data_IF_070306756256
#
_entry.id   IF_070306756256
#
_cell.length_a   1.000
_cell.length_b   1.000
_cell.length_c   1.000
_cell.angle_alpha   90.00
_cell.angle_beta   90.00
_cell.angle_gamma   90.00
#
_symmetry.space_group_name_H-M   'P 1'
#
loop_
_entity.id
_entity.type
_entity.pdbx_description
1 polymer ?
#
# COMPACT_ATOMS: atom_id res chain seq x y z
N UNK A 1 -26.05 -8.05 15.96
CA UNK A 1 -25.48 -7.45 14.71
C UNK A 1 -24.55 -6.36 14.72
N UNK A 2 -25.57 -5.46 15.00
CA UNK A 2 -24.55 -3.70 15.48
C UNK A 2 -23.58 -3.59 16.29
N UNK A 3 -23.47 -4.54 17.31
CA UNK A 3 -22.70 -4.51 18.40
C UNK A 3 -20.85 -5.40 17.86
N UNK A 4 -21.70 -6.30 16.91
CA UNK A 4 -20.09 -6.69 16.48
C UNK A 4 -19.47 -5.35 14.91
N UNK A 5 -20.44 -5.00 14.76
CA UNK A 5 -20.12 -4.00 13.16
C UNK A 5 -19.47 -2.70 14.32
N UNK A 6 -19.39 -2.23 15.53
CA UNK A 6 -18.96 -1.20 16.28
C UNK A 6 -17.89 -1.75 16.90
N UNK A 7 -17.73 -2.94 16.98
CA UNK A 7 -16.42 -3.59 17.05
C UNK A 7 -15.38 -3.60 16.23
N UNK A 8 -15.63 -3.77 15.36
CA UNK A 8 -15.27 -3.81 13.56
C UNK A 8 -14.64 -2.58 13.47
N UNK A 9 -15.37 -1.28 13.47
CA UNK A 9 -15.06 0.13 13.72
C UNK A 9 -13.89 0.77 14.31
N UNK A 10 -14.26 0.21 15.79
CA UNK A 10 -13.14 0.61 16.83
C UNK A 10 -11.80 0.16 16.47
N UNK A 11 -11.79 -1.23 16.02
CA UNK A 11 -10.51 -1.92 15.78
C UNK A 11 -10.28 -1.61 14.19
N UNK A 12 -10.86 -1.24 13.46
CA UNK A 12 -10.50 -0.78 12.18
C UNK A 12 -9.33 0.93 12.45
N UNK A 13 -10.12 1.83 13.05
CA UNK A 13 -9.86 3.03 13.44
C UNK A 13 -8.72 2.68 14.71
N UNK A 14 -8.73 2.35 15.28
CA UNK A 14 -7.61 2.06 16.65
C UNK A 14 -6.09 1.60 15.74
N UNK A 15 -6.66 -0.02 15.31
CA UNK A 15 -5.07 -0.28 14.55
C UNK A 15 -4.64 0.94 12.76
N UNK A 16 -5.73 1.55 12.61
CA UNK A 16 -5.20 2.73 11.16
C UNK A 16 -4.39 3.88 12.23
N UNK A 17 -4.85 4.36 13.22
CA UNK A 17 -4.17 5.73 14.21
C UNK A 17 -2.60 4.66 14.65
N UNK A 18 -2.62 3.62 15.11
CA UNK A 18 -1.65 2.61 15.62
C UNK A 18 -0.59 2.78 14.23
N UNK A 19 -1.32 2.18 13.31
CA UNK A 19 -0.29 2.17 11.66
C UNK A 19 0.34 3.59 11.51
N UNK A 20 -0.95 4.70 11.35
CA UNK A 20 -0.33 6.15 11.01
C UNK A 20 1.18 6.39 11.76
N UNK A 21 1.09 6.68 13.03
CA UNK A 21 1.63 6.85 14.46
C UNK A 21 3.34 6.01 13.97
N UNK A 22 3.04 4.88 14.15
CA UNK A 22 4.33 3.86 13.88
C UNK A 22 4.93 4.22 12.49
N UNK A 23 4.32 3.98 11.18
CA UNK A 23 4.68 4.46 10.20
C UNK A 23 5.56 6.21 10.25
N UNK A 24 4.88 7.25 10.63
CA UNK A 24 5.51 8.40 11.29
C UNK A 24 7.04 8.13 11.47
N UNK A 25 7.00 7.15 12.74
CA UNK A 25 8.17 6.51 12.82
C UNK A 25 9.22 5.79 12.58
N UNK A 26 8.84 4.95 11.56
CA UNK A 26 9.39 4.12 10.67
C UNK A 26 10.19 4.69 9.75
N UNK A 27 9.74 5.94 9.05
CA UNK A 27 9.95 6.58 7.80
C UNK A 27 10.82 7.60 8.67
N UNK A 28 11.06 8.16 9.75
CA UNK A 28 11.99 8.99 10.16
C UNK A 28 13.24 8.52 11.13
N UNK A 29 12.89 7.51 11.18
CA UNK A 29 13.87 6.65 11.79
C UNK A 29 15.12 6.20 10.84
N UNK A 30 16.36 5.74 11.26
CA UNK A 30 17.29 5.37 9.67
C UNK A 30 16.78 4.43 9.79
N UNK A 31 17.52 3.91 8.29
CA UNK A 31 16.93 2.72 7.62
C UNK A 31 17.35 1.63 8.08
N UNK A 32 17.07 0.54 8.70
CA UNK A 32 17.68 -0.94 8.43
C UNK A 32 17.40 -1.24 10.59
N UNK A 33 17.67 -0.09 11.07
CA UNK A 33 17.89 0.38 12.58
C UNK A 33 16.76 -0.54 13.09
N UNK A 34 17.49 -0.81 14.28
CA UNK A 34 16.39 -1.61 15.48
C UNK A 34 14.73 -1.10 15.71
N UNK A 35 14.92 0.78 15.68
CA UNK A 35 13.62 1.35 15.86
C UNK A 35 12.91 1.19 13.97
N UNK A 36 13.56 1.80 13.20
CA UNK A 36 12.77 1.35 12.34
C UNK A 36 11.98 0.02 11.67
N UNK A 37 13.05 -1.38 11.92
CA UNK A 37 12.37 -2.79 11.95
C UNK A 37 11.26 -2.96 12.82
N UNK A 38 11.38 -2.61 14.09
CA UNK A 38 10.49 -2.92 15.01
C UNK A 38 9.02 -2.15 14.90
N UNK A 39 9.02 -0.73 14.24
CA UNK A 39 8.38 0.07 13.82
C UNK A 39 7.55 -0.19 12.40
N UNK A 40 8.40 -0.78 11.35
CA UNK A 40 7.37 -0.99 10.56
C UNK A 40 6.88 -2.27 10.43
N UNK A 41 7.37 -2.99 11.16
CA UNK A 41 6.73 -4.76 11.45
C UNK A 41 5.30 -4.10 12.73
N UNK A 42 5.36 -3.07 13.10
CA UNK A 42 3.88 -2.56 13.79
C UNK A 42 3.07 -1.81 13.05
N UNK A 43 3.90 -1.45 11.79
CA UNK A 43 3.19 -0.84 10.92
C UNK A 43 2.63 -1.83 10.09
N UNK A 44 3.16 -2.38 9.77
CA UNK A 44 2.84 -4.07 8.92
C UNK A 44 1.35 -4.55 9.44
N UNK A 45 1.63 -5.13 10.12
CA UNK A 45 0.60 -5.75 11.07
C UNK A 45 -0.67 -5.00 11.73
N UNK A 46 -0.74 -3.37 11.99
CA UNK A 46 -1.46 -2.45 12.42
C UNK A 46 -2.25 -2.08 10.80
N UNK A 47 -2.05 -1.96 9.67
CA UNK A 47 -2.55 -1.46 8.83
C UNK A 47 -2.82 -2.79 8.11
N UNK A 48 -2.22 -3.68 8.15
CA UNK A 48 -3.32 -5.48 7.72
C UNK A 48 -4.47 -5.54 8.52
N UNK A 49 -4.50 -5.62 9.82
CA UNK A 49 -5.89 -5.91 11.08
C UNK A 49 -6.92 -4.39 10.15
N UNK A 50 -6.41 -3.54 10.21
CA UNK A 50 -7.33 -1.85 10.05
C UNK A 50 -7.85 -2.02 8.65
N UNK A 51 -7.03 -2.92 7.24
CA UNK A 51 -7.46 -3.08 6.15
C UNK A 51 -8.51 -3.97 6.03
N UNK A 52 -8.20 -5.05 6.74
CA UNK A 52 -9.21 -6.38 6.75
C UNK A 52 -10.37 -5.99 7.60
N UNK A 53 -10.04 -5.20 8.55
CA UNK A 53 -11.34 -4.77 9.36
C UNK A 53 -12.05 -3.85 9.12
N UNK A 54 -11.93 -3.02 8.02
CA UNK A 54 -12.64 -2.07 6.49
C UNK A 54 -12.85 -2.92 5.50
N UNK A 55 -12.80 -3.99 4.91
CA UNK A 55 -13.13 -4.66 4.00
C UNK A 55 -14.02 -5.31 4.66
N UNK A 56 -14.59 -6.21 5.97
CA UNK A 56 -15.51 -7.14 6.22
C UNK A 56 -16.62 -5.93 6.74
N UNK A 57 -16.36 -4.80 6.81
CA UNK A 57 -17.32 -3.77 7.75
C UNK A 57 -18.13 -3.58 6.38
N UNK A 58 -17.11 -3.31 5.16
CA UNK A 58 -17.80 -2.96 3.87
C UNK A 58 -18.94 -3.46 2.98
N UNK A 59 -18.94 -4.64 3.89
CA UNK A 59 -19.31 -6.12 3.03
C UNK A 59 -20.92 -5.84 4.35
N UNK A 60 -21.06 -5.80 5.33
CA UNK A 60 -21.81 -5.84 6.34
C UNK A 60 -23.16 -5.20 6.06
N UNK A 61 -24.24 -5.91 6.53
CA UNK A 61 -26.02 -5.48 6.24
C UNK A 61 -25.65 -3.64 6.90
N UNK A 62 -26.38 -3.01 5.92
CA UNK A 62 -26.52 -1.25 5.90
C UNK A 62 -25.27 -0.69 6.43
N UNK A 63 -24.02 -0.95 6.08
CA UNK A 63 -22.66 -0.66 6.29
C UNK A 63 -21.71 -0.81 4.27
N UNK A 64 -22.61 -1.27 3.87
CA UNK A 64 -22.02 -1.64 1.96
C UNK A 64 -20.98 -0.37 1.73
N UNK A 65 -20.20 -0.63 1.30
CA UNK A 65 -19.69 0.27 0.46
C UNK A 65 -18.25 -0.14 -0.22
N UNK A 66 -19.04 -0.18 -1.40
CA UNK A 66 -17.73 -0.81 -2.81
C UNK A 66 -16.52 -0.22 -2.64
N UNK A 67 -16.54 1.20 -2.29
CA UNK A 67 -15.64 2.68 -1.89
C UNK A 67 -14.50 1.86 -0.42
N UNK A 68 -14.46 1.72 0.15
CA UNK A 68 -14.35 1.73 1.39
C UNK A 68 -13.51 -0.20 1.26
N UNK A 69 -14.23 -0.70 0.41
CA UNK A 69 -13.29 -2.47 0.20
C UNK A 69 -12.57 -2.57 -0.62
N UNK A 70 -12.59 -1.16 -2.39
CA UNK A 70 -11.61 -1.38 -2.97
C UNK A 70 -10.45 -0.64 -2.19
N UNK A 71 -10.86 0.21 -1.34
CA UNK A 71 -9.63 1.04 -0.86
C UNK A 71 -8.70 0.38 -0.10
N UNK A 72 -9.83 -0.55 1.00
CA UNK A 72 -8.97 -1.83 1.64
C UNK A 72 -8.15 -2.80 1.45
N UNK A 73 -8.45 -3.31 -0.07
CA UNK A 73 -7.63 -4.43 -0.93
C UNK A 73 -6.49 -3.18 -1.65
N UNK A 74 -6.71 -1.78 -1.95
CA UNK A 74 -5.87 -1.51 -2.30
C UNK A 74 -4.57 -1.44 -1.45
N UNK A 75 -4.67 -0.83 -0.01
CA UNK A 75 -3.84 -0.71 1.04
C UNK A 75 -3.22 -1.92 1.59
N UNK A 76 -3.67 -3.24 1.62
CA UNK A 76 -3.48 -4.30 1.62
C UNK A 76 -2.40 -4.76 0.51
N UNK A 77 -2.58 -4.67 -1.15
CA UNK A 77 -1.93 -4.82 -1.73
C UNK A 77 -0.38 -4.19 -1.68
N UNK A 78 -0.34 -2.62 -1.73
CA UNK A 78 0.57 -2.16 -1.52
C UNK A 78 1.56 -2.48 0.12
N UNK A 79 1.43 -2.83 0.89
CA UNK A 79 1.77 -2.97 2.08
C UNK A 79 2.08 -4.75 2.09
N UNK A 80 1.70 -5.38 1.89
CA UNK A 80 1.66 -7.23 1.98
C UNK A 80 3.20 -7.30 0.31
N UNK A 81 3.15 -6.27 -0.29
CA UNK A 81 4.06 -6.45 -1.56
C UNK A 81 4.61 -6.04 -1.02
N UNK A 82 5.05 -4.60 -0.31
CA UNK A 82 6.30 -3.98 0.44
C UNK A 82 7.04 -5.03 1.19
N UNK A 83 6.10 -5.50 2.04
CA UNK A 83 6.53 -6.62 3.34
C UNK A 83 7.51 -7.66 2.32
N UNK A 84 6.75 -8.39 1.53
CA UNK A 84 6.98 -9.68 0.80
C UNK A 84 8.73 -9.22 -0.15
N UNK A 85 8.65 -7.87 -0.72
CA UNK A 85 9.73 -7.40 -1.08
C UNK A 85 11.06 -8.04 -0.22
N UNK A 86 11.38 -7.86 0.83
CA UNK A 86 12.12 -7.92 1.72
C UNK A 86 12.82 -9.21 1.72
N UNK A 87 11.96 -10.39 0.66
CA UNK A 87 11.98 -11.48 0.52
C UNK A 87 12.82 -11.81 -0.49
N UNK A 88 12.71 -10.92 -1.67
CA UNK A 88 13.43 -11.07 -3.12
C UNK A 88 15.19 -10.78 -2.84
N UNK A 89 15.10 -10.22 -2.07
CA UNK A 89 17.00 -10.08 -1.47
C UNK A 89 17.80 -11.88 -1.83
N UNK A 90 16.97 -12.71 -1.62
CA UNK A 90 17.14 -13.75 -1.71
C UNK A 90 17.42 -14.59 -3.24
N UNK A 91 18.02 -15.51 -3.68
CA UNK A 91 17.92 -16.33 -4.74
C UNK A 91 16.17 -17.59 -4.93
N UNK A 92 15.61 -17.41 -6.00
CA UNK A 92 14.27 -18.18 -5.93
C UNK A 92 13.83 -17.89 -5.39
N UNK A 93 12.76 -17.01 -4.96
CA UNK A 93 11.64 -16.42 -4.11
C UNK A 93 10.29 -17.03 -4.72
N UNK A 94 9.78 -17.99 -3.71
CA UNK A 94 8.05 -18.54 -4.90
C UNK A 94 7.11 -17.08 -5.15
N UNK A 95 7.06 -16.89 -5.88
CA UNK A 95 6.19 -15.89 -6.28
C UNK A 95 4.94 -15.90 -6.75
N UNK A 96 3.98 -17.54 -6.37
CA UNK A 96 2.51 -17.41 -6.70
C UNK A 96 1.81 -16.53 -6.08
N UNK A 97 1.89 -16.21 -4.64
CA UNK A 97 1.11 -15.13 -4.16
C UNK A 97 1.11 -13.80 -4.51
N UNK A 98 2.68 -13.26 -5.14
CA UNK A 98 2.66 -12.06 -5.18
C UNK A 98 2.25 -11.89 -7.29
N UNK A 99 2.03 -12.52 -7.39
CA UNK A 99 0.91 -12.58 -8.71
C UNK A 99 0.10 -12.61 -8.37
N UNK A 100 -0.42 -13.53 -7.43
CA UNK A 100 -2.10 -13.60 -7.42
C UNK A 100 -2.60 -12.48 -6.86
N UNK A 101 -1.99 -11.62 -5.86
CA UNK A 101 -1.98 -10.47 -5.46
C UNK A 101 -2.28 -9.29 -6.31
N UNK A 102 -1.38 -9.26 -7.09
CA UNK A 102 -1.34 -8.39 -8.38
C UNK A 102 -2.33 -8.28 -9.54
N UNK A 103 -2.84 -9.73 -9.73
CA UNK A 103 -3.79 -9.80 -10.26
C UNK A 103 -5.12 -9.42 -9.91
N UNK A 104 -5.10 -9.71 -8.18
CA UNK A 104 -6.28 -8.99 -7.65
C UNK A 104 -6.42 -7.66 -7.82
N UNK A 105 -5.47 -6.97 -7.61
CA UNK A 105 -5.19 -5.38 -7.44
C UNK A 105 -5.47 -4.84 -9.01
N UNK A 106 -5.31 -5.38 -10.22
CA UNK A 106 -5.76 -5.64 -11.58
C UNK A 106 -7.17 -5.50 -11.57
N UNK A 107 -7.91 -6.56 -11.18
CA UNK A 107 -9.46 -6.77 -10.99
C UNK A 107 -9.90 -5.85 -10.30
N UNK A 108 -9.56 -5.57 -9.05
CA UNK A 108 -9.88 -3.94 -8.43
C UNK A 108 -9.95 -2.84 -8.74
N UNK A 109 -8.89 -2.38 -9.69
CA UNK A 109 -8.76 -1.23 -10.25
C UNK A 109 -9.74 -1.47 -11.43
N UNK A 110 -10.23 -2.09 -12.43
CA UNK A 110 -10.88 -2.17 -13.10
C UNK A 110 -12.12 -1.59 -12.69
N UNK A 111 -12.54 -2.69 -11.16
CA UNK A 111 -14.17 -2.09 -10.77
C UNK A 111 -14.08 -1.24 -10.28
N UNK A 112 -12.65 -0.64 -9.69
CA UNK A 112 -12.62 0.67 -8.72
C UNK A 112 -13.17 1.89 -10.01
N UNK A 113 -13.07 1.75 -11.58
CA UNK A 113 -13.51 2.59 -12.62
C UNK A 113 -14.59 2.79 -13.00
N UNK A 114 -15.06 1.35 -13.33
CA UNK A 114 -16.46 0.78 -14.05
C UNK A 114 -17.61 0.79 -13.19
N UNK A 115 -17.40 0.32 -11.74
CA UNK A 115 -18.26 0.01 -10.99
C UNK A 115 -19.52 1.69 -10.13
N UNK A 116 -18.71 2.67 -9.88
CA UNK A 116 -19.20 3.71 -10.05
C UNK A 116 -20.15 4.13 -11.03
N UNK A 117 -19.55 4.53 -12.21
CA UNK A 117 -20.34 4.21 -13.62
C UNK A 117 -21.52 3.58 -13.24
N UNK A 118 -21.64 2.40 -13.28
CA UNK A 118 -22.71 1.26 -14.01
C UNK A 118 -23.70 1.69 -12.46
N UNK A 119 -23.92 2.05 -11.20
CA UNK A 119 -24.25 1.75 -10.11
C UNK A 119 -24.87 3.29 -10.33
N UNK A 120 -23.95 4.07 -10.38
CA UNK A 120 -24.56 5.67 -10.21
C UNK A 120 -24.75 6.55 -11.24
N UNK A 121 -24.37 6.55 -12.53
CA UNK A 121 -24.03 7.01 -13.90
C UNK A 121 -22.88 8.26 -13.73
N UNK A 122 -22.02 7.73 -12.81
CA UNK A 122 -21.29 8.78 -12.36
C UNK A 122 -19.65 8.53 -12.35
N UNK A 123 -18.80 9.24 -13.03
CA UNK A 123 -17.24 8.55 -12.81
C UNK A 123 -16.79 9.45 -10.78
N UNK A 124 -16.40 8.01 -10.62
CA UNK A 124 -15.61 8.75 -8.84
C UNK A 124 -14.05 9.22 -9.48
N UNK A 125 -13.72 10.11 -9.46
CA UNK A 125 -12.24 11.00 -9.55
C UNK A 125 -11.46 10.03 -8.64
N UNK A 126 -11.93 9.91 -7.25
CA UNK A 126 -10.90 9.39 -6.60
C UNK A 126 -10.51 7.96 -6.91
N UNK A 127 -11.39 6.84 -6.42
CA UNK A 127 -10.88 5.49 -7.07
C UNK A 127 -10.86 5.79 -8.84
N UNK A 128 -11.10 6.43 -9.50
CA UNK A 128 -9.93 6.71 -10.75
C UNK A 128 -8.77 7.00 -10.96
N UNK A 129 -7.96 7.66 -9.91
CA UNK A 129 -6.87 7.83 -9.35
C UNK A 129 -6.46 6.65 -8.82
N UNK A 130 -6.70 5.90 -7.95
CA UNK A 130 -6.46 4.90 -6.99
C UNK A 130 -6.43 3.66 -7.87
N UNK A 131 -7.18 3.48 -9.02
CA UNK A 131 -7.56 2.29 -10.21
C UNK A 131 -6.19 2.77 -10.58
N UNK A 132 -5.89 3.49 -11.39
CA UNK A 132 -4.51 3.93 -12.12
C UNK A 132 -3.35 3.65 -11.39
N UNK A 133 -3.29 4.14 -10.16
CA UNK A 133 -1.88 3.63 -9.68
C UNK A 133 -1.78 2.40 -9.24
N UNK A 134 -2.74 1.55 -8.60
CA UNK A 134 -2.87 0.16 -8.09
C UNK A 134 -2.80 -0.53 -9.47
N UNK A 135 -3.54 -0.51 -10.71
CA UNK A 135 -2.95 -0.98 -12.29
C UNK A 135 -1.85 -0.59 -12.64
N UNK A 136 -1.37 0.15 -12.59
CA UNK A 136 0.14 0.83 -12.97
C UNK A 136 1.25 0.09 -12.25
N UNK A 137 1.11 0.23 -10.70
CA UNK A 137 1.66 -0.41 -10.10
C UNK A 137 2.26 -2.67 -9.80
N UNK A 138 0.78 -2.89 -9.86
CA UNK A 138 0.95 -4.27 -10.58
C UNK A 138 1.39 -4.55 -11.44
N UNK A 139 1.00 -3.80 -12.41
CA UNK A 139 1.49 -4.37 -13.92
C UNK A 139 3.24 -4.28 -13.41
N UNK A 140 3.88 -3.33 -12.68
CA UNK A 140 4.53 -3.24 -12.70
C UNK A 140 5.58 -4.19 -12.14
N UNK A 141 4.86 -4.66 -10.85
CA UNK A 141 5.56 -5.75 -10.30
C UNK A 141 5.26 -6.66 -10.72
N UNK A 142 4.44 -7.44 -11.66
CA UNK A 142 4.10 -8.53 -12.86
C UNK A 142 5.30 -8.91 -14.13
N UNK A 143 5.49 -7.58 -14.13
CA UNK A 143 6.66 -7.52 -15.28
C UNK A 143 8.44 -7.81 -14.29
N UNK A 144 8.44 -7.15 -13.04
CA UNK A 144 9.54 -7.76 -12.77
C UNK A 144 9.50 -8.91 -12.45
N UNK A 145 8.52 -9.46 -11.93
CA UNK A 145 8.40 -10.79 -11.55
C UNK A 145 8.68 -11.91 -12.58
N UNK A 146 9.12 -11.60 -13.42
CA UNK A 146 9.39 -12.16 -14.92
C UNK A 146 10.89 -12.48 -15.00
N UNK A 147 11.59 -11.32 -14.81
CA UNK A 147 12.97 -10.98 -14.69
C UNK A 147 13.77 -11.46 -12.65
N UNK A 148 14.25 -12.56 -12.44
CA UNK A 148 14.27 -12.66 -11.30
C UNK A 148 15.42 -12.05 -10.51
N UNK A 149 16.36 -11.95 -11.65
CA UNK A 149 17.65 -10.72 -11.57
C UNK A 149 17.72 -9.56 -11.51
N UNK A 150 16.48 -8.50 -11.87
CA UNK A 150 16.02 -7.65 -11.81
C UNK A 150 15.42 -7.24 -10.63
N UNK A 151 14.61 -8.33 -10.36
CA UNK A 151 13.52 -8.72 -9.15
C UNK A 151 14.78 -8.22 -8.29
N UNK A 152 15.61 -8.92 -7.95
CA UNK A 152 16.54 -8.84 -7.00
C UNK A 152 17.24 -7.93 -6.77
N UNK A 153 18.02 -7.17 -7.73
CA UNK A 153 18.77 -5.88 -7.90
C UNK A 153 17.53 -4.92 -7.24
N UNK A 154 16.40 -5.14 -7.29
CA UNK A 154 15.43 -4.10 -7.61
C UNK A 154 14.18 -4.21 -5.90
N UNK A 155 15.01 -5.29 -5.20
CA UNK A 155 14.22 -5.68 -3.75
C UNK A 155 13.61 -4.13 -3.05
N UNK A 156 14.96 -3.18 -2.77
CA UNK A 156 14.82 -2.51 -2.00
C UNK A 156 13.99 -1.08 -2.56
N UNK A 157 14.44 -1.09 -3.40
CA UNK A 157 12.98 0.30 -4.48
C UNK A 157 11.52 -0.89 -4.85
N UNK A 158 11.54 -1.88 -4.82
CA UNK A 158 10.02 -2.56 -4.52
C UNK A 158 9.69 -2.62 -2.94
N UNK A 159 10.40 -2.75 -2.43
CA UNK A 159 9.73 -2.35 -0.78
C UNK A 159 9.57 -1.17 -0.10
N UNK A 160 10.31 -0.10 -0.93
CA UNK A 160 10.48 1.39 -0.15
C UNK A 160 9.18 2.03 -1.01
N UNK A 161 8.92 1.73 -2.56
CA UNK A 161 7.70 2.23 -3.42
C UNK A 161 6.49 1.70 -2.87
N UNK A 162 6.11 0.48 -2.34
CA UNK A 162 5.31 -0.25 -1.82
C UNK A 162 4.80 -0.11 -0.67
N UNK A 163 5.23 -0.21 -0.22
CA UNK A 163 5.36 0.56 1.96
C UNK A 163 5.20 1.83 2.28
N UNK A 164 5.49 3.02 1.07
CA UNK A 164 5.49 3.98 1.44
C UNK A 164 4.20 4.73 0.70
N UNK A 165 3.74 3.96 -0.04
CA UNK A 165 2.28 3.72 -1.18
C UNK A 165 1.10 3.65 0.08
N UNK A 166 1.49 2.29 0.52
CA UNK A 166 0.64 1.59 1.60
C UNK A 166 0.02 2.94 2.60
N UNK A 167 1.74 3.85 3.15
CA UNK A 167 1.63 4.76 4.22
C UNK A 167 1.02 5.96 3.83
N UNK A 168 1.36 6.27 2.53
CA UNK A 168 0.30 7.30 1.70
C UNK A 168 -0.86 7.33 2.05
N UNK A 169 -1.66 5.80 1.59
CA UNK A 169 -3.17 5.72 1.80
C UNK A 169 -3.55 5.66 3.22
N UNK A 170 -2.69 5.36 4.30
CA UNK A 170 -2.94 5.78 5.67
C UNK A 170 -3.32 6.58 6.19
N UNK A 171 -2.02 7.79 5.81
CA UNK A 171 -2.06 9.44 5.64
C UNK A 171 -3.54 10.32 5.05
N UNK A 172 -3.97 9.74 4.18
CA UNK A 172 -5.05 9.88 3.21
C UNK A 172 -6.22 9.91 3.64
N UNK A 173 -6.76 8.85 4.41
CA UNK A 173 -7.67 8.24 4.94
C UNK A 173 -7.55 8.65 6.26
N UNK A 174 -6.49 9.63 7.09
CA UNK A 174 -6.49 10.26 8.06
C UNK A 174 -6.30 11.79 8.07
N UNK A 175 -6.17 12.11 6.78
CA UNK A 175 -6.45 13.59 6.19
C UNK A 175 -7.64 13.79 5.97
N UNK A 176 -8.50 12.61 5.41
CA UNK A 176 -10.16 13.13 4.63
C UNK A 176 -10.74 12.95 6.09
N UNK A 177 -10.96 11.95 6.64
CA UNK A 177 -11.64 11.23 7.73
C UNK A 177 -11.41 12.51 9.14
N UNK A 178 -10.25 13.20 8.96
CA UNK A 178 -10.14 14.38 9.82
C UNK A 178 -10.60 15.89 9.52
N UNK A 179 -10.93 15.62 8.37
CA UNK A 179 -11.25 17.22 7.20
C UNK A 179 -10.01 18.42 7.17
N UNK A 180 -9.39 17.98 7.38
CA UNK A 180 -7.85 18.75 7.48
C UNK A 180 -7.58 19.64 6.03
N UNK A 181 -8.30 18.97 5.25
CA UNK A 181 -8.35 20.41 3.44
C UNK A 181 -9.51 19.72 3.53
N UNK A 182 -10.11 21.27 2.86
CA UNK A 182 -11.50 21.21 2.09
C UNK A 182 -11.67 20.29 1.14
N UNK A 183 -13.11 19.90 0.69
CA UNK A 183 -13.62 19.58 -0.41
C UNK A 183 -12.37 18.15 -0.76
N UNK A 184 -12.34 18.03 -2.41
CA UNK A 184 -11.34 16.91 -3.07
C UNK A 184 -9.90 16.42 -2.61
N UNK A 185 -9.43 17.73 -2.06
CA UNK A 185 -8.03 18.00 -1.91
C UNK A 185 -7.56 17.16 -1.16
N UNK A 186 -7.93 16.86 0.10
CA UNK A 186 -7.36 15.17 1.16
C UNK A 186 -7.09 14.66 0.66
N UNK A 187 -7.48 14.10 -0.71
CA UNK A 187 -7.56 12.78 -1.42
C UNK A 187 -6.54 13.05 -2.19
N UNK A 188 -5.59 13.76 -2.59
CA UNK A 188 -4.48 14.12 -3.58
C UNK A 188 -3.08 14.90 -2.68
N UNK A 189 -3.11 15.54 -1.77
CA UNK A 189 -2.62 16.28 -1.80
C UNK A 189 -1.49 15.40 -0.81
N UNK A 190 -1.63 14.13 0.25
CA UNK A 190 -0.94 13.33 0.56
C UNK A 190 -0.06 12.61 -0.49
N UNK A 191 -0.58 11.99 -1.50
CA UNK A 191 -0.22 11.32 -2.72
C UNK A 191 0.78 12.19 -3.29
N UNK A 192 0.37 13.42 -3.93
CA UNK A 192 1.33 14.24 -4.20
C UNK A 192 2.59 14.58 -3.70
N UNK A 193 2.40 14.57 -2.48
CA UNK A 193 3.48 15.28 -1.43
C UNK A 193 4.47 13.71 -0.90
N UNK A 194 4.02 12.59 -0.96
CA UNK A 194 4.38 11.24 -0.82
C UNK A 194 5.01 10.66 -1.81
N UNK A 195 4.58 11.14 -3.08
CA UNK A 195 4.86 10.61 -4.05
C UNK A 195 6.31 11.38 -4.88
N UNK A 196 6.62 12.79 -4.50
CA UNK A 196 7.75 12.97 -4.76
C UNK A 196 8.70 12.72 -3.59
N UNK A 197 8.38 12.42 -2.52
CA UNK A 197 9.70 11.65 -1.27
C UNK A 197 9.81 10.28 -1.98
N UNK A 198 9.02 9.87 -2.10
CA UNK A 198 9.15 8.24 -2.91
C UNK A 198 10.41 8.46 -4.24
N UNK A 199 10.25 9.36 -5.05
CA UNK A 199 11.06 9.77 -6.19
C UNK A 199 12.20 9.95 -5.35
N UNK A 200 12.53 10.92 -4.53
CA UNK A 200 14.16 11.36 -3.74
C UNK A 200 14.48 10.29 -3.77
N UNK A 201 13.81 9.50 -2.31
CA UNK A 201 14.58 8.16 -2.04
C UNK A 201 15.11 6.92 -3.20
N UNK A 202 14.18 7.15 -3.83
CA UNK A 202 14.36 5.82 -4.70
C UNK A 202 15.54 6.31 -5.51
N UNK A 203 15.74 7.71 -6.24
CA UNK A 203 17.21 8.25 -6.41
C UNK A 203 18.16 7.71 -5.66
N UNK A 204 18.10 7.88 -4.56
CA UNK A 204 19.27 8.08 -3.04
C UNK A 204 19.23 6.64 -2.92
N UNK A 205 18.43 5.49 -3.34
CA UNK A 205 19.03 4.31 -3.16
C UNK A 205 19.55 3.63 -4.17
N UNK A 206 19.05 4.42 -5.63
CA UNK A 206 19.89 3.57 -6.69
C UNK A 206 21.93 4.28 -6.64
N UNK A 207 21.83 5.66 -6.10
CA UNK A 207 23.08 6.21 -5.81
C UNK A 207 24.09 4.96 -4.96
N UNK A 208 23.03 5.10 -3.91
CA UNK A 208 24.36 3.86 -2.79
C UNK A 208 24.52 2.23 -2.78
N UNK A 209 25.41 1.92 -3.24
CA UNK A 209 25.84 0.86 -3.53
C UNK A 209 25.43 -0.59 -2.82
N UNK A 210 24.32 -0.31 -2.25
CA UNK A 210 23.98 -1.99 -2.25
C UNK A 210 23.49 -2.47 -3.17
N UNK A 211 23.18 -1.65 -4.45
CA UNK A 211 23.06 -2.37 -5.63
C UNK A 211 23.99 -3.19 -5.94
N UNK A 212 25.07 -2.51 -5.69
CA UNK A 212 26.39 -2.65 -6.17
C UNK A 212 26.90 -3.82 -5.56
N UNK A 213 27.23 -4.04 -4.51
CA UNK A 213 27.20 -5.51 -3.50
C UNK A 213 26.96 -6.91 -4.14
N UNK A 214 25.69 -6.71 -4.33
CA UNK A 214 24.97 -8.01 -4.44
C UNK A 214 25.29 -8.13 -6.32
N UNK A 215 25.96 -7.56 -7.16
CA UNK A 215 26.75 -7.61 -8.20
C UNK A 215 27.90 -8.18 -8.07
N UNK A 216 28.24 -7.99 -6.85
CA UNK A 216 30.08 -8.46 -6.46
C UNK A 216 30.11 -9.45 -5.53
N UNK A 217 29.15 -10.26 -5.12
CA UNK A 217 29.05 -11.08 -4.81
C UNK A 217 29.05 -12.81 -5.75
N UNK A 218 28.96 -12.47 -6.49
CA UNK A 218 28.21 -13.67 -7.75
C UNK A 218 29.56 -13.05 -9.26
N UNK A 219 30.86 -12.55 -8.64
CA UNK A 219 31.82 -12.49 -9.63
C UNK A 219 32.92 -13.47 -8.53
#
# INVERSE_FOLDING_TARGET
MEQAIKIFIIIHAGFGGIAFVAGLIAMISKKGQRTHRKTGLIFFYSMVISAVSAMFISVLPNHESPFLFAVGLFSLYFVLIGKRAMRFKHKNPNLIFDKWMAWVMILTGILMIFLPIVLTQKFNIVLGVFAVVGILSAIKNLRLYKNPEKLRKGWLKMHLGNIMGGYIAAVTAFVVVNQIFPSFYGWFIPGIIGGLFIIFWMKRVENNSVVKVVAKEDK
#
